data_IF_592637052509
#
_entry.id   IF_592637052509
#
_cell.length_a   1.000
_cell.length_b   1.000
_cell.length_c   1.000
_cell.angle_alpha   90.00
_cell.angle_beta   90.00
_cell.angle_gamma   90.00
#
_symmetry.space_group_name_H-M   'P 1'
#
loop_
_entity.id
_entity.type
_entity.pdbx_description
1 polymer ?
#
# COMPACT_ATOMS: atom_id res chain seq x y z
N UNK A 1 10.76 20.38 23.44
CA UNK A 1 10.23 19.09 23.72
C UNK A 1 9.88 18.20 22.73
N UNK A 2 10.17 17.03 23.02
CA UNK A 2 9.84 15.99 21.87
C UNK A 2 8.42 15.74 21.47
N UNK A 3 7.94 16.02 20.66
CA UNK A 3 6.54 15.51 20.47
C UNK A 3 6.64 13.73 20.21
N UNK A 4 6.41 12.97 20.89
CA UNK A 4 6.30 11.25 20.99
C UNK A 4 4.78 10.81 21.00
N UNK A 5 3.92 11.94 20.97
CA UNK A 5 2.42 11.69 21.41
C UNK A 5 1.66 11.08 20.21
N UNK A 6 1.66 9.83 19.92
CA UNK A 6 0.45 9.55 18.54
C UNK A 6 -0.80 10.08 18.33
N UNK A 7 -0.63 10.59 17.50
CA UNK A 7 -1.98 11.70 17.03
C UNK A 7 -3.19 10.26 16.17
N UNK A 8 -4.01 10.89 16.79
CA UNK A 8 -5.22 9.71 16.59
C UNK A 8 -6.01 9.70 15.41
N UNK A 9 -6.50 11.16 15.56
CA UNK A 9 -7.14 11.89 14.84
C UNK A 9 -6.58 13.35 14.16
N UNK A 10 -7.25 13.49 12.81
CA UNK A 10 -6.68 14.44 11.71
C UNK A 10 -7.30 15.93 12.10
N UNK A 11 -7.94 16.26 13.02
CA UNK A 11 -9.08 17.49 13.35
C UNK A 11 -8.87 18.23 12.43
N UNK A 12 -7.77 18.56 11.84
CA UNK A 12 -8.23 19.76 10.60
C UNK A 12 -7.36 19.90 9.47
N UNK A 13 -7.67 18.81 8.62
CA UNK A 13 -6.91 18.54 7.24
C UNK A 13 -8.42 18.94 6.09
N UNK A 14 -7.84 20.52 5.89
CA UNK A 14 -8.59 21.16 4.80
C UNK A 14 -7.96 20.65 3.69
N UNK A 15 -8.61 20.13 2.39
CA UNK A 15 -7.72 19.61 1.09
C UNK A 15 -6.56 20.44 0.79
N UNK A 16 -6.46 21.90 1.01
CA UNK A 16 -5.39 22.50 0.87
C UNK A 16 -4.26 22.27 1.61
N UNK A 17 -4.10 21.68 2.91
CA UNK A 17 -3.15 21.35 3.73
C UNK A 17 -2.19 19.80 2.96
N UNK A 18 -3.03 19.37 2.47
CA UNK A 18 -2.12 17.77 1.57
C UNK A 18 -1.52 17.97 0.75
N UNK A 19 -1.75 19.16 -0.32
CA UNK A 19 -0.92 19.27 -0.98
C UNK A 19 0.61 19.85 -0.69
N UNK A 20 0.11 20.65 0.26
CA UNK A 20 1.55 20.95 0.30
C UNK A 20 2.14 20.79 1.56
N UNK A 21 1.41 19.34 2.31
CA UNK A 21 2.46 18.71 2.82
C UNK A 21 3.00 17.22 2.03
N UNK A 22 2.23 17.14 0.68
CA UNK A 22 3.03 16.02 0.05
C UNK A 22 4.06 17.21 -0.93
N UNK A 23 4.08 18.33 -1.76
CA UNK A 23 4.99 18.99 -2.06
C UNK A 23 6.31 18.74 -0.84
N UNK A 24 5.83 19.07 0.17
CA UNK A 24 6.80 19.16 2.11
C UNK A 24 8.36 17.78 1.20
N UNK A 25 7.12 16.48 1.44
CA UNK A 25 7.85 15.44 1.65
C UNK A 25 8.83 15.45 0.04
N UNK A 26 8.10 15.84 -0.87
CA UNK A 26 9.10 15.57 -2.22
C UNK A 26 9.91 16.59 -2.03
N UNK A 27 9.78 17.87 -1.56
CA UNK A 27 11.28 19.04 -1.41
C UNK A 27 12.47 18.31 -0.12
N UNK A 28 11.95 17.24 0.54
CA UNK A 28 12.71 17.06 1.51
C UNK A 28 13.35 15.95 1.10
N UNK A 29 12.72 15.01 0.55
CA UNK A 29 13.55 14.01 -0.10
C UNK A 29 14.40 14.38 -1.47
N UNK A 30 14.02 15.95 -2.35
CA UNK A 30 14.95 16.24 -3.09
C UNK A 30 16.44 16.75 -2.57
N UNK A 31 16.26 17.35 -1.45
CA UNK A 31 17.09 17.61 -0.62
C UNK A 31 18.30 16.72 -0.02
N UNK A 32 17.59 15.68 0.48
CA UNK A 32 18.15 14.18 0.51
C UNK A 32 18.61 13.43 -0.21
N UNK A 33 18.53 13.49 -1.25
CA UNK A 33 19.01 13.25 -2.42
C UNK A 33 18.00 11.65 -2.44
N UNK A 34 17.18 11.31 -1.62
CA UNK A 34 16.23 10.37 -2.02
C UNK A 34 15.15 10.19 -3.07
N UNK A 35 14.91 11.00 -4.04
CA UNK A 35 14.55 11.27 -5.05
C UNK A 35 15.01 10.87 -6.33
N UNK A 36 14.45 10.55 -7.38
CA UNK A 36 12.91 9.12 -6.79
C UNK A 36 13.93 7.55 -6.17
N UNK A 37 13.10 7.72 -5.36
CA UNK A 37 13.51 6.46 -4.70
C UNK A 37 13.77 4.99 -5.08
N UNK A 38 14.58 4.60 -5.67
CA UNK A 38 15.14 3.27 -6.17
C UNK A 38 15.96 2.60 -5.35
N UNK A 39 14.80 1.33 -4.64
CA UNK A 39 15.63 0.66 -4.21
C UNK A 39 16.38 -0.54 -5.12
N UNK A 40 17.13 -0.92 -5.30
CA UNK A 40 17.68 -2.16 -6.02
C UNK A 40 17.06 -3.07 -5.90
N UNK A 41 15.92 -3.48 -5.01
CA UNK A 41 15.19 -4.24 -4.95
C UNK A 41 14.17 -4.07 -4.48
N UNK A 42 12.88 -3.67 -5.37
CA UNK A 42 11.50 -3.36 -5.03
C UNK A 42 10.96 -3.73 -3.21
N UNK A 43 10.32 -3.25 -2.49
CA UNK A 43 9.73 -3.44 -1.39
C UNK A 43 8.36 -4.37 -1.63
N UNK A 44 8.05 -5.01 -0.90
CA UNK A 44 6.68 -5.74 -1.18
C UNK A 44 5.96 -4.75 -1.13
N UNK A 45 4.56 -5.01 -1.46
CA UNK A 45 3.58 -4.11 -1.44
C UNK A 45 2.89 -3.36 -0.18
N UNK A 46 2.74 -2.42 -0.16
CA UNK A 46 2.55 -1.46 1.39
C UNK A 46 1.52 -2.12 1.96
N UNK A 47 1.34 -2.42 3.38
CA UNK A 47 0.43 -3.52 4.14
C UNK A 47 0.28 -2.67 5.69
N UNK A 48 -1.70 -2.30 5.69
CA UNK A 48 -1.75 -2.08 7.11
C UNK A 48 -1.54 -3.45 7.86
N UNK A 49 -0.57 -3.57 8.76
CA UNK A 49 -0.02 -4.97 9.39
C UNK A 49 -1.42 -5.36 10.78
N UNK A 50 -2.53 -4.20 11.15
CA UNK A 50 -3.78 -4.76 11.26
C UNK A 50 -4.76 -5.17 10.62
N UNK A 51 -5.04 -4.74 8.88
CA UNK A 51 -6.16 -5.39 8.71
C UNK A 51 -5.97 -5.95 7.05
N UNK A 52 -4.80 -5.96 7.18
CA UNK A 52 -3.79 -6.53 5.23
C UNK A 52 -4.36 -5.63 4.33
N UNK A 53 -5.03 -4.15 4.56
CA UNK A 53 -5.29 -3.21 3.60
C UNK A 53 -4.25 -2.66 2.84
N UNK A 54 -3.92 -2.31 1.75
CA UNK A 54 -3.28 -1.91 0.52
C UNK A 54 -3.66 -0.36 0.56
N UNK A 55 -2.54 0.25 0.91
CA UNK A 55 -3.07 2.24 0.07
C UNK A 55 -3.07 2.36 -1.30
N UNK A 56 -4.04 3.28 -1.74
CA UNK A 56 -3.96 3.25 -2.96
C UNK A 56 -3.96 4.73 -3.29
N UNK A 57 -4.26 5.19 -4.42
CA UNK A 57 -3.90 6.80 -4.74
C UNK A 57 -3.00 7.79 -3.91
N UNK A 58 -3.29 9.08 -3.50
CA UNK A 58 -2.61 9.92 -2.97
C UNK A 58 -2.11 9.21 -1.94
N UNK A 59 -2.76 8.90 -1.21
CA UNK A 59 -2.36 7.78 0.15
C UNK A 59 -0.94 6.83 0.14
N UNK A 60 -1.15 6.53 -0.94
CA UNK A 60 0.05 5.31 -1.27
C UNK A 60 1.47 6.26 -1.63
N UNK A 61 1.26 7.23 -2.50
CA UNK A 61 2.36 8.32 -2.69
C UNK A 61 2.90 8.43 -1.65
N UNK A 62 2.40 9.42 -0.70
CA UNK A 62 2.78 10.09 0.52
C UNK A 62 3.16 8.94 1.74
N UNK A 63 3.05 7.35 1.61
CA UNK A 63 3.78 5.86 2.12
C UNK A 63 4.96 6.49 1.52
N UNK A 64 5.08 6.22 0.16
CA UNK A 64 6.34 5.74 -0.34
C UNK A 64 7.54 6.69 -0.08
N UNK A 65 6.91 8.47 0.13
CA UNK A 65 7.59 9.60 -0.17
C UNK A 65 8.07 9.18 1.72
N UNK A 66 7.50 9.33 2.52
CA UNK A 66 7.94 9.06 3.97
C UNK A 66 8.75 7.93 4.45
N UNK A 67 8.46 6.47 3.64
CA UNK A 67 9.29 5.76 3.68
C UNK A 67 10.73 6.06 3.01
N UNK A 68 11.37 6.58 1.66
CA UNK A 68 11.99 7.14 1.10
C UNK A 68 12.85 8.08 2.66
N UNK A 69 11.96 8.68 2.79
CA UNK A 69 12.95 10.18 3.69
C UNK A 69 13.00 9.55 4.73
N UNK A 70 12.54 8.36 5.99
CA UNK A 70 13.02 7.83 7.09
C UNK A 70 14.23 6.43 6.44
N UNK A 71 14.60 6.18 5.20
CA UNK A 71 14.84 5.40 4.55
C UNK A 71 14.22 3.72 5.44
N UNK A 72 13.32 3.53 5.57
CA UNK A 72 12.34 2.82 5.85
C UNK A 72 12.32 1.20 5.24
N UNK A 73 12.70 -0.16 6.00
CA UNK A 73 12.68 -1.41 5.54
C UNK A 73 11.92 -1.35 5.19
N UNK A 74 10.47 -1.57 5.57
CA UNK A 74 9.30 -1.80 5.02
C UNK A 74 8.38 -0.55 5.01
N UNK A 75 7.22 -1.51 4.44
CA UNK A 75 6.53 -0.90 3.61
C UNK A 75 4.96 -1.28 4.58
N UNK A 76 5.27 -1.51 5.96
CA UNK A 76 4.29 -2.13 6.34
C UNK A 76 3.83 -0.55 7.86
N UNK A 77 2.84 -0.71 7.58
CA UNK A 77 1.92 0.47 8.26
C UNK A 77 0.80 0.46 9.21
N UNK A 78 0.44 1.43 9.60
CA UNK A 78 -0.18 0.84 10.94
C UNK A 78 -1.21 2.68 11.26
N UNK A 79 -2.51 2.54 12.01
CA UNK A 79 -3.61 3.46 12.00
C UNK A 79 -3.45 3.97 13.50
N UNK A 80 -2.85 5.42 13.53
CA UNK A 80 -2.73 6.15 14.79
C UNK A 80 -3.27 5.52 15.68
N UNK A 81 -5.07 5.39 15.49
CA UNK A 81 -5.61 4.56 16.67
C UNK A 81 -5.54 3.28 16.93
N UNK A 82 -4.60 2.28 16.13
CA UNK A 82 -4.74 0.92 16.39
C UNK A 82 -3.42 1.27 17.09
N UNK A 83 -2.03 1.81 16.72
CA UNK A 83 -1.01 2.26 17.51
C UNK A 83 -0.99 2.51 18.84
N UNK A 84 -1.94 3.64 18.43
CA UNK A 84 -2.39 4.01 20.86
C UNK A 84 -2.93 3.16 21.61
N UNK A 85 -3.95 2.10 20.46
CA UNK A 85 -4.44 1.36 21.39
C UNK A 85 -3.57 -0.20 21.89
N UNK A 86 -2.30 -0.08 21.11
CA UNK A 86 -1.06 -0.87 21.49
C UNK A 86 0.00 -0.07 22.25
N UNK A 87 -0.48 0.70 22.51
CA UNK A 87 0.74 1.32 23.48
C UNK A 87 2.06 1.46 22.79
N UNK A 88 1.90 1.62 21.04
CA UNK A 88 3.30 1.96 20.56
C UNK A 88 4.00 3.27 21.29
N UNK A 89 5.34 3.56 20.75
CA UNK A 89 6.31 4.62 21.29
C UNK A 89 6.98 4.85 20.15
N UNK A 90 6.57 6.02 19.83
CA UNK A 90 7.28 6.73 18.55
C UNK A 90 8.86 7.18 18.98
N UNK A 91 9.53 6.99 17.63
CA UNK A 91 10.92 7.30 17.71
C UNK A 91 10.80 9.04 18.03
N UNK A 92 11.62 9.43 18.18
CA UNK A 92 11.74 11.30 18.38
C UNK A 92 11.91 11.78 17.14
N UNK A 93 10.58 12.95 17.14
CA UNK A 93 10.44 13.73 16.44
C UNK A 93 9.54 13.47 15.13
N UNK A 94 9.41 12.20 15.15
CA UNK A 94 8.23 11.35 14.02
C UNK A 94 6.92 12.05 14.11
N UNK A 95 6.77 12.31 12.93
CA UNK A 95 5.58 12.68 12.99
C UNK A 95 4.71 11.77 11.98
N UNK A 96 2.87 11.53 11.95
CA UNK A 96 2.43 10.96 11.06
C UNK A 96 1.73 11.29 9.50
N UNK A 97 1.61 10.80 8.75
CA UNK A 97 0.86 10.74 7.74
C UNK A 97 -0.66 11.16 7.60
N UNK A 98 -1.18 11.43 6.56
CA UNK A 98 -2.71 11.81 6.86
C UNK A 98 -3.12 10.96 5.73
N UNK A 99 -4.06 10.46 5.98
CA UNK A 99 -4.76 9.61 5.03
C UNK A 99 -6.38 9.84 4.82
N UNK A 100 -6.32 10.46 3.95
CA UNK A 100 -8.05 10.57 3.39
C UNK A 100 -8.84 9.45 2.42
N UNK A 101 -9.78 9.17 3.45
CA UNK A 101 -10.75 7.60 3.15
C UNK A 101 -11.92 8.36 3.09
N UNK A 102 -13.45 7.87 2.55
CA UNK A 102 -14.36 7.79 2.05
C UNK A 102 -14.98 7.25 3.18
N UNK A 103 -15.34 7.68 3.88
CA UNK A 103 -16.69 7.42 5.08
C UNK A 103 -17.85 7.58 4.34
N UNK A 104 -18.69 6.43 4.53
CA UNK A 104 -20.34 6.19 4.40
C UNK A 104 -20.58 6.55 5.94
N UNK A 105 -21.26 7.56 5.94
CA UNK A 105 -22.51 7.71 6.93
C UNK A 105 -24.05 8.03 6.45
N UNK A 106 -24.63 7.19 7.40
CA UNK A 106 -26.18 7.68 7.25
C UNK A 106 -26.61 7.70 5.55
N UNK A 107 -25.84 6.83 4.45
CA UNK A 107 -26.39 7.17 3.31
C UNK A 107 -25.58 8.50 2.25
N UNK A 108 -24.86 9.27 3.25
CA UNK A 108 -23.86 10.14 2.20
C UNK A 108 -22.50 9.75 2.47
N UNK A 109 -21.80 9.67 1.45
CA UNK A 109 -20.24 9.98 1.26
C UNK A 109 -19.00 11.16 1.52
N UNK A 110 -18.87 11.07 3.04
CA UNK A 110 -17.94 12.41 3.49
C UNK A 110 -16.58 11.61 2.99
N UNK A 111 -15.79 12.83 3.10
CA UNK A 111 -14.50 12.45 3.00
C UNK A 111 -14.08 13.05 4.31
N UNK A 112 -13.01 11.89 4.90
CA UNK A 112 -12.42 12.39 6.40
C UNK A 112 -11.00 11.97 6.58
N UNK A 113 -10.09 12.36 7.30
CA UNK A 113 -9.01 12.29 7.30
C UNK A 113 -8.50 11.66 8.83
N UNK A 114 -7.52 10.43 8.26
CA UNK A 114 -6.93 9.67 9.39
C UNK A 114 -5.40 9.89 9.78
N UNK A 115 -5.01 9.57 10.72
CA UNK A 115 -3.31 9.61 11.06
C UNK A 115 -2.85 7.71 10.91
N UNK A 116 -2.11 7.78 9.88
CA UNK A 116 -0.92 5.93 9.83
C UNK A 116 0.25 6.83 9.66
N UNK A 117 0.94 5.49 10.11
CA UNK A 117 2.45 5.82 10.72
C UNK A 117 3.19 4.10 10.03
N UNK A 118 4.20 4.54 9.19
CA UNK A 118 5.28 3.41 9.11
C UNK A 118 5.37 2.50 10.35
N UNK A 119 5.80 1.42 10.24
CA UNK A 119 6.02 0.44 11.91
C UNK A 119 7.44 1.02 12.23
N UNK A 120 8.19 1.12 11.43
CA UNK A 120 9.67 1.47 11.32
C UNK A 120 9.82 3.26 12.04
N UNK A 121 8.66 3.89 11.85
CA UNK A 121 8.53 5.48 12.73
C UNK A 121 8.50 5.08 14.46
N UNK A 122 8.36 3.56 14.44
CA UNK A 122 7.97 3.38 16.41
C UNK A 122 9.21 2.79 17.00
N UNK A 123 9.57 2.65 18.03
CA UNK A 123 10.66 1.89 19.01
C UNK A 123 10.63 0.63 18.49
N UNK A 124 11.37 -0.33 18.70
CA UNK A 124 11.75 -1.39 18.61
C UNK A 124 11.26 -1.94 19.93
N UNK A 125 11.32 -2.02 20.80
CA UNK A 125 10.61 -2.22 21.81
C UNK A 125 9.25 -2.29 22.38
N UNK A 126 9.03 -0.95 21.68
CA UNK A 126 7.50 -1.32 21.84
C UNK A 126 6.57 -1.91 21.11
N UNK A 127 7.21 -2.42 19.84
CA UNK A 127 6.79 -3.42 18.51
C UNK A 127 6.79 -4.34 19.45
N UNK A 128 8.09 -4.61 20.29
CA UNK A 128 7.84 -6.46 20.96
C UNK A 128 7.23 -6.65 21.52
N UNK A 129 6.94 -5.49 22.74
CA UNK A 129 5.77 -5.32 23.34
C UNK A 129 4.49 -5.57 23.04
N UNK A 130 3.66 -5.14 22.00
CA UNK A 130 3.10 -5.25 21.24
C UNK A 130 2.97 -6.71 20.61
N UNK A 131 3.57 -7.63 20.52
CA UNK A 131 3.83 -8.74 19.86
C UNK A 131 3.71 -9.74 21.22
N UNK A 132 3.92 -9.08 22.72
CA UNK A 132 3.85 -10.19 23.33
C UNK A 132 2.08 -10.15 24.25
N UNK A 133 1.47 -8.91 23.86
CA UNK A 133 0.28 -9.06 23.83
C UNK A 133 -0.63 -9.84 23.92
N UNK A 134 -0.08 -11.13 22.93
CA UNK A 134 -1.55 -11.79 22.75
C UNK A 134 -0.95 -13.40 23.77
N UNK A 135 -0.09 -13.05 24.40
CA UNK A 135 0.14 -14.02 25.50
C UNK A 135 -0.49 -13.86 26.96
N UNK A 136 -0.36 -12.22 27.53
CA UNK A 136 -0.96 -11.60 28.28
C UNK A 136 -2.80 -11.89 29.01
N UNK A 137 -3.04 -13.18 29.84
CA UNK A 137 -4.37 -13.09 30.03
C UNK A 137 -5.29 -11.75 30.62
N UNK A 138 -4.05 -10.70 31.37
CA UNK A 138 -5.22 -9.53 31.78
C UNK A 138 -5.27 -8.69 30.55
N UNK A 139 -4.50 -8.78 29.52
CA UNK A 139 -5.26 -7.70 28.45
C UNK A 139 -6.65 -7.89 27.41
N UNK A 140 -7.05 -6.74 27.64
CA UNK A 140 -8.43 -6.50 27.18
C UNK A 140 -8.24 -7.36 25.83
N UNK A 141 -9.36 -8.34 25.74
CA UNK A 141 -9.67 -8.87 24.71
C UNK A 141 -9.48 -8.31 23.00
N UNK A 142 -9.80 -6.73 22.76
CA UNK A 142 -9.59 -6.30 21.53
C UNK A 142 -8.36 -5.81 21.14
N UNK A 143 -7.02 -5.61 22.36
CA UNK A 143 -6.13 -5.38 21.86
C UNK A 143 -5.30 -6.79 21.50
N UNK A 144 -5.97 -8.39 22.23
CA UNK A 144 -5.09 -9.36 21.45
C UNK A 144 -5.89 -9.67 20.31
N UNK A 145 -6.71 -9.28 20.10
CA UNK A 145 -7.19 -9.24 18.87
C UNK A 145 -6.35 -8.73 17.66
N UNK A 146 -6.26 -7.39 17.46
CA UNK A 146 -5.24 -6.18 17.32
C UNK A 146 -3.76 -6.70 16.94
N UNK A 147 -3.10 -7.34 18.16
CA UNK A 147 -2.06 -7.67 18.00
C UNK A 147 -1.69 -8.91 17.20
N UNK A 148 -2.80 -9.85 17.29
CA UNK A 148 -3.08 -11.30 16.66
C UNK A 148 -2.83 -11.03 14.85
N UNK A 149 -3.54 -9.92 14.99
CA UNK A 149 -3.69 -9.79 13.18
C UNK A 149 -2.72 -9.21 13.00
N UNK A 150 -2.32 -8.07 13.47
CA UNK A 150 -0.67 -7.53 13.43
C UNK A 150 0.45 -8.64 13.19
N UNK A 151 0.44 -9.90 13.83
CA UNK A 151 1.60 -10.67 13.84
C UNK A 151 1.15 -11.47 12.34
N UNK A 152 0.13 -11.92 12.10
CA UNK A 152 -0.25 -12.69 11.01
C UNK A 152 -0.34 -11.91 9.42
N UNK A 153 -0.54 -10.82 10.06
CA UNK A 153 -0.26 -10.01 8.45
C UNK A 153 1.26 -10.19 8.24
N UNK A 154 1.92 -9.61 9.59
CA UNK A 154 3.87 -8.98 9.27
C UNK A 154 4.06 -10.12 8.90
N UNK A 155 3.63 -11.45 9.16
CA UNK A 155 4.04 -13.08 8.98
C UNK A 155 3.62 -12.90 7.55
N UNK A 156 2.88 -12.91 6.69
CA UNK A 156 2.13 -12.77 5.76
C UNK A 156 3.54 -11.70 4.58
N UNK A 157 3.58 -10.61 4.99
CA UNK A 157 4.12 -9.87 3.95
C UNK A 157 5.92 -10.44 4.11
N UNK A 158 6.12 -10.65 5.00
CA UNK A 158 7.60 -11.04 5.01
C UNK A 158 8.07 -12.42 4.74
N UNK A 159 6.85 -13.39 4.30
CA UNK A 159 7.25 -14.50 3.90
C UNK A 159 6.67 -14.28 2.54
N UNK A 160 6.53 -13.52 1.74
CA UNK A 160 6.44 -12.54 0.50
C UNK A 160 5.75 -13.91 -0.66
N UNK A 161 5.03 -14.80 0.44
CA UNK A 161 4.19 -16.34 -0.71
C UNK A 161 3.08 -15.41 -2.02
N UNK A 162 2.64 -14.50 -1.81
CA UNK A 162 1.78 -14.05 -2.24
C UNK A 162 2.35 -13.36 -3.87
N UNK A 163 3.36 -12.21 -2.74
CA UNK A 163 3.64 -11.47 -3.77
C UNK A 163 4.72 -11.40 -5.06
N UNK A 164 5.23 -12.49 -5.29
CA UNK A 164 5.87 -13.41 -6.29
C UNK A 164 4.66 -13.24 -7.14
N UNK A 165 3.33 -14.20 -7.25
CA UNK A 165 2.52 -14.22 -8.36
C UNK A 165 1.65 -12.46 -8.46
N UNK A 166 1.50 -12.17 -7.45
CA UNK A 166 0.97 -11.17 -7.96
C UNK A 166 1.91 -10.01 -9.20
N UNK A 167 3.14 -10.04 -8.38
CA UNK A 167 4.11 -8.96 -9.30
C UNK A 167 3.73 -9.83 -10.89
N UNK A 168 4.25 -11.15 -11.11
CA UNK A 168 3.75 -12.00 -12.48
C UNK A 168 2.65 -11.10 -12.99
N UNK A 169 1.83 -11.36 -12.63
CA UNK A 169 0.96 -11.01 -13.47
C UNK A 169 0.63 -9.43 -13.58
N UNK A 170 0.86 -8.86 -12.62
CA UNK A 170 0.67 -6.96 -12.87
C UNK A 170 2.02 -7.38 -14.16
N UNK A 171 3.11 -7.59 -14.12
CA UNK A 171 4.26 -7.67 -15.42
C UNK A 171 3.57 -8.44 -16.71
N UNK A 172 2.49 -9.46 -16.27
CA UNK A 172 2.17 -10.00 -17.76
C UNK A 172 0.89 -8.89 -18.09
N UNK A 173 0.11 -8.15 -17.54
CA UNK A 173 -0.60 -7.11 -17.78
C UNK A 173 0.02 -5.91 -18.55
N UNK A 174 1.52 -5.29 -18.13
CA UNK A 174 2.44 -4.33 -18.83
C UNK A 174 2.12 -5.06 -20.02
N UNK A 175 2.91 -6.19 -20.75
CA UNK A 175 3.38 -6.49 -21.33
C UNK A 175 2.04 -6.63 -22.80
N UNK A 176 1.17 -7.18 -21.91
CA UNK A 176 -0.50 -6.91 -23.16
C UNK A 176 -0.77 -6.13 -23.38
N UNK A 177 -0.60 -5.27 -22.82
CA UNK A 177 -1.30 -3.18 -22.62
C UNK A 177 0.05 -2.98 -23.78
N UNK A 178 0.76 -3.09 -23.61
CA UNK A 178 2.33 -2.60 -24.46
C UNK A 178 2.15 -3.02 -26.03
N UNK A 179 2.27 -5.08 -26.17
CA UNK A 179 2.80 -5.28 -27.22
C UNK A 179 1.71 -6.55 -28.09
N UNK A 180 0.77 -6.39 -28.04
CA UNK A 180 0.30 -7.53 -27.79
C UNK A 180 -1.41 -7.25 -28.35
N UNK A 181 -2.09 -6.00 -28.26
CA UNK A 181 -3.28 -5.44 -28.76
C UNK A 181 -3.28 -4.05 -29.46
N UNK A 182 -3.16 -4.03 -30.71
CA UNK A 182 -3.20 -2.46 -31.54
C UNK A 182 -4.13 -1.69 -30.59
N UNK A 183 -5.62 -1.90 -30.39
CA UNK A 183 -6.24 -1.45 -29.86
C UNK A 183 -6.23 -1.13 -28.33
N UNK A 184 -5.78 -1.79 -27.65
CA UNK A 184 -5.26 -1.56 -26.35
C UNK A 184 -4.13 -0.54 -26.31
N UNK A 185 -3.29 -1.14 -27.31
CA UNK A 185 -2.10 0.12 -26.84
C UNK A 185 -2.65 1.75 -27.56
N UNK A 186 -3.69 1.42 -28.45
CA UNK A 186 -4.16 3.05 -29.37
C UNK A 186 -4.81 3.53 -27.78
N UNK A 187 -5.74 2.61 -26.89
CA UNK A 187 -6.40 3.18 -25.59
C UNK A 187 -5.18 4.05 -24.74
N UNK A 188 -4.00 3.25 -24.54
CA UNK A 188 -3.00 3.22 -23.43
C UNK A 188 -2.06 5.00 -23.95
N UNK A 189 -1.92 5.39 -25.40
CA UNK A 189 -1.85 6.01 -25.94
C UNK A 189 -2.80 7.21 -25.60
N UNK A 190 -3.80 7.49 -25.93
CA UNK A 190 -4.87 7.84 -25.88
C UNK A 190 -4.87 8.51 -24.25
N UNK A 191 -5.02 7.76 -23.16
CA UNK A 191 -5.42 7.84 -22.20
C UNK A 191 -3.79 8.51 -21.48
N UNK A 192 -2.44 8.42 -21.95
CA UNK A 192 -1.66 9.46 -22.03
C UNK A 192 -2.06 10.76 -22.07
N UNK A 193 -2.16 11.13 -23.58
CA UNK A 193 -2.20 12.09 -24.36
C UNK A 193 -3.01 13.01 -23.54
N UNK A 194 -4.06 12.23 -23.16
CA UNK A 194 -5.32 12.86 -21.77
C UNK A 194 -5.40 13.44 -20.33
N UNK A 195 -4.54 12.34 -20.39
CA UNK A 195 -3.41 12.21 -18.62
C UNK A 195 -2.39 14.01 -18.73
N UNK A 196 -2.04 13.77 -20.32
CA UNK A 196 -0.77 14.62 -20.10
C UNK A 196 -1.27 16.22 -20.70
N UNK A 197 -2.49 16.46 -21.20
CA UNK A 197 -3.04 17.30 -21.38
C UNK A 197 -2.55 18.81 -20.81
N UNK A 198 -1.96 20.04 -21.37
CA UNK A 198 -2.53 21.37 -20.85
C UNK A 198 -0.31 21.08 -20.02
N UNK A 199 0.06 20.01 -19.71
CA UNK A 199 1.81 19.89 -19.65
C UNK A 199 2.41 20.72 -20.22
N UNK A 200 3.55 20.96 -19.96
CA UNK A 200 5.18 21.75 -20.57
C UNK A 200 5.43 20.38 -21.20
N UNK A 201 6.86 20.61 -21.57
CA UNK A 201 6.97 19.51 -22.21
C UNK A 201 8.36 18.90 -20.82
N UNK A 202 8.52 19.86 -20.07
CA UNK A 202 9.51 19.49 -18.92
C UNK A 202 8.47 18.43 -18.41
N UNK A 203 6.97 19.00 -17.63
CA UNK A 203 6.01 18.14 -16.94
C UNK A 203 5.88 16.20 -17.70
N UNK A 204 5.42 16.94 -18.86
CA UNK A 204 5.81 15.38 -19.46
C UNK A 204 6.67 14.74 -19.12
N UNK A 205 8.07 15.09 -19.38
CA UNK A 205 8.90 14.67 -19.53
C UNK A 205 9.13 13.44 -17.90
N UNK A 206 8.52 14.54 -16.87
CA UNK A 206 8.63 14.11 -15.35
C UNK A 206 7.50 13.21 -14.96
N UNK A 207 6.51 13.17 -15.65
CA UNK A 207 5.08 12.40 -15.79
C UNK A 207 5.72 11.14 -16.14
N UNK A 208 6.44 10.83 -17.37
CA UNK A 208 7.42 9.64 -17.68
C UNK A 208 8.02 9.19 -17.01
N UNK A 209 9.07 9.96 -16.28
CA UNK A 209 10.07 9.16 -15.38
C UNK A 209 8.89 8.60 -14.09
N UNK A 210 7.89 9.88 -13.35
CA UNK A 210 7.28 8.60 -12.47
C UNK A 210 7.00 7.76 -12.81
N UNK A 211 5.80 7.45 -13.86
CA UNK A 211 5.25 6.59 -14.34
C UNK A 211 6.01 5.16 -14.48
N UNK A 212 7.28 5.28 -14.97
CA UNK A 212 7.88 4.11 -14.93
C UNK A 212 8.46 3.85 -14.21
N UNK A 213 9.07 4.85 -12.68
CA UNK A 213 9.35 4.52 -11.71
C UNK A 213 8.13 3.70 -11.04
N UNK A 214 7.19 4.29 -10.69
CA UNK A 214 5.90 3.30 -9.76
C UNK A 214 6.20 1.65 -10.48
N UNK A 215 5.93 2.18 -11.79
CA UNK A 215 5.96 0.59 -12.78
C UNK A 215 7.14 -0.49 -11.97
N UNK A 216 8.24 0.33 -11.93
CA UNK A 216 9.34 -0.32 -11.86
C UNK A 216 8.95 -0.78 -10.11
N UNK A 217 8.86 -0.25 -8.83
CA UNK A 217 8.28 -0.66 -7.68
C UNK A 217 7.32 -1.33 -7.70
N UNK A 218 6.07 -1.08 -8.46
CA UNK A 218 5.08 -2.35 -8.42
C UNK A 218 5.71 -3.54 -8.81
N UNK A 219 6.12 -3.87 -10.12
CA UNK A 219 6.62 -5.06 -11.03
C UNK A 219 7.83 -5.46 -11.17
N UNK A 220 9.31 -4.54 -10.93
CA UNK A 220 10.48 -4.52 -10.93
C UNK A 220 10.95 -4.43 -12.38
N UNK A 221 10.06 -4.10 -13.14
CA UNK A 221 10.49 -3.65 -14.57
C UNK A 221 10.73 -2.14 -14.94
N UNK A 222 11.60 -2.43 -15.32
CA UNK A 222 12.05 -0.49 -15.95
C UNK A 222 11.45 -0.58 -17.25
N UNK A 223 10.04 -0.03 -18.31
CA UNK A 223 9.52 0.61 -19.31
C UNK A 223 10.33 0.64 -20.09
N UNK A 224 11.57 2.06 -19.40
CA UNK A 224 12.12 2.76 -20.43
C UNK A 224 13.29 3.38 -19.38
N UNK A 225 14.65 3.40 -20.34
CA UNK A 225 15.27 4.26 -20.26
C UNK A 225 15.87 5.73 -20.20
N UNK A 226 16.17 6.38 -19.04
CA UNK A 226 16.02 7.68 -19.09
C UNK A 226 17.81 8.29 -18.65
N UNK A 227 17.62 8.87 -19.95
CA UNK A 227 19.16 9.34 -20.36
C UNK A 227 19.58 10.75 -18.79
N UNK A 228 20.72 10.58 -18.06
CA UNK A 228 20.52 11.16 -17.16
C UNK A 228 20.52 12.73 -17.12
N UNK A 229 20.26 13.42 -18.66
CA UNK A 229 20.27 14.78 -18.58
C UNK A 229 18.84 14.97 -18.62
N UNK A 230 17.76 13.95 -18.54
CA UNK A 230 16.43 13.88 -18.46
C UNK A 230 16.31 13.87 -17.51
N UNK A 231 16.72 13.02 -16.52
CA UNK A 231 17.08 12.82 -15.09
C UNK A 231 16.76 14.10 -14.47
N UNK A 232 18.34 14.72 -15.06
CA UNK A 232 18.51 15.81 -14.26
C UNK A 232 17.30 17.44 -14.29
N UNK A 233 16.84 17.21 -15.63
CA UNK A 233 15.55 18.14 -16.28
C UNK A 233 14.41 17.73 -15.45
N UNK A 234 14.15 16.73 -15.18
CA UNK A 234 13.08 16.49 -14.07
C UNK A 234 13.12 16.48 -12.80
N UNK A 235 14.36 16.26 -11.94
CA UNK A 235 14.72 16.50 -10.81
C UNK A 235 14.55 18.25 -10.88
N UNK A 236 14.66 19.55 -11.84
CA UNK A 236 14.81 20.56 -11.95
C UNK A 236 13.42 20.92 -11.61
N UNK A 237 12.40 20.36 -12.76
CA UNK A 237 11.44 20.69 -12.65
C UNK A 237 10.41 20.38 -11.46
N UNK A 238 10.82 19.35 -10.80
CA UNK A 238 10.34 18.87 -9.01
C UNK A 238 10.41 20.37 -8.47
N UNK A 239 11.81 20.29 -8.29
CA UNK A 239 12.45 21.49 -7.49
C UNK A 239 11.62 22.81 -8.07
N UNK A 240 11.39 23.31 -8.69
CA UNK A 240 10.68 24.13 -9.20
C UNK A 240 9.24 24.47 -8.75
N UNK A 241 8.39 23.30 -9.16
CA UNK A 241 7.33 23.44 -9.10
C UNK A 241 6.98 23.01 -7.41
N UNK A 242 7.61 22.41 -6.54
CA UNK A 242 7.24 22.11 -5.54
C UNK A 242 7.64 23.77 -4.54
N UNK A 243 8.45 24.58 -4.88
CA UNK A 243 8.62 25.89 -4.29
C UNK A 243 7.19 26.77 -4.63
N UNK A 244 6.58 26.58 -5.69
CA UNK A 244 5.34 27.08 -6.27
C UNK A 244 4.23 26.87 -5.02
N UNK A 245 3.58 27.82 -4.45
CA UNK A 245 2.01 27.63 -4.00
C UNK A 245 1.02 26.72 -4.59
N UNK A 246 0.94 25.84 -4.94
CA UNK A 246 0.67 25.12 -6.03
C UNK A 246 0.39 24.34 -6.10
N UNK A 247 -0.97 23.08 -6.23
CA UNK A 247 -1.21 22.34 -6.59
C UNK A 247 -1.11 21.14 -7.45
N UNK A 248 -0.15 21.81 -8.64
CA UNK A 248 0.33 21.26 -9.58
C UNK A 248 1.46 20.13 -9.46
N UNK A 249 2.47 20.12 -8.77
CA UNK A 249 3.44 19.20 -8.17
C UNK A 249 2.46 17.19 -7.52
N UNK A 250 1.95 18.30 -6.81
CA UNK A 250 0.83 16.83 -6.03
C UNK A 250 0.09 16.22 -7.22
N UNK A 251 -0.39 16.97 -7.90
CA UNK A 251 -1.19 16.51 -9.06
C UNK A 251 -0.58 16.02 -10.26
N UNK A 252 0.75 16.09 -10.67
CA UNK A 252 1.63 15.73 -11.63
C UNK A 252 1.91 14.01 -10.79
N UNK A 253 2.37 14.21 -10.01
CA UNK A 253 2.66 12.59 -8.96
C UNK A 253 1.22 11.77 -8.60
N UNK A 254 0.15 12.21 -8.70
CA UNK A 254 -1.21 11.48 -8.39
C UNK A 254 -1.74 10.68 -9.61
N UNK A 255 -1.78 11.97 -10.98
CA UNK A 255 -1.73 11.43 -12.15
C UNK A 255 -1.08 10.16 -12.67
N UNK A 256 0.38 10.97 -12.52
CA UNK A 256 1.50 9.66 -13.06
C UNK A 256 1.35 7.88 -12.00
N UNK A 257 1.12 8.21 -10.62
CA UNK A 257 0.55 7.25 -10.34
C UNK A 257 -0.68 6.31 -10.53
N UNK A 258 -2.04 7.04 -11.00
CA UNK A 258 -3.41 6.54 -11.23
C UNK A 258 -2.61 5.83 -12.51
N UNK A 259 -1.98 7.06 -13.51
CA UNK A 259 -1.73 6.07 -15.04
C UNK A 259 -0.90 4.74 -15.27
N UNK A 260 0.03 4.62 -13.89
CA UNK A 260 0.85 3.46 -14.07
C UNK A 260 0.43 2.37 -13.02
N UNK A 261 -0.77 2.87 -12.42
CA UNK A 261 -1.59 1.51 -11.51
C UNK A 261 -3.08 0.87 -13.09
N UNK A 262 -2.84 1.83 -13.53
CA UNK A 262 -4.10 1.11 -15.33
C UNK A 262 -3.20 0.60 -15.53
N UNK A 263 -2.17 1.01 -15.96
CA UNK A 263 -1.31 0.09 -16.67
C UNK A 263 -0.94 -1.28 -16.53
N UNK A 264 -0.77 -1.69 -14.88
CA UNK A 264 -0.59 -2.99 -14.44
C UNK A 264 -1.61 -3.99 -14.04
N UNK A 265 -3.11 -3.35 -14.57
CA UNK A 265 -4.59 -4.28 -14.85
C UNK A 265 -4.42 -4.55 -16.19
N UNK A 266 -5.32 -5.83 -16.18
CA UNK A 266 -5.78 -6.18 -17.26
C UNK A 266 -6.87 -5.75 -18.51
N UNK A 267 -6.32 -5.07 -19.32
CA UNK A 267 -7.30 -4.98 -20.99
C UNK A 267 -7.07 -3.01 -20.63
N UNK A 268 -6.35 -2.31 -19.61
CA UNK A 268 -6.66 -1.12 -19.48
C UNK A 268 -7.48 -0.79 -19.72
N UNK A 269 -8.38 -0.63 -18.35
CA UNK A 269 -9.93 0.20 -18.06
C UNK A 269 -9.64 1.54 -18.45
N UNK A 270 -10.27 2.10 -18.88
CA UNK A 270 -10.50 3.85 -19.21
C UNK A 270 -11.33 4.31 -17.23
N UNK A 271 -11.94 3.61 -17.01
CA UNK A 271 -12.37 3.62 -15.71
C UNK A 271 -11.40 3.59 -14.23
N UNK A 272 -11.91 4.29 -13.08
CA UNK A 272 -11.16 4.15 -11.92
C UNK A 272 -11.66 2.97 -11.73
N UNK A 273 -10.63 1.89 -11.29
CA UNK A 273 -10.72 0.53 -11.11
C UNK A 273 -10.99 0.13 -9.92
N UNK A 274 -12.01 0.49 -9.43
CA UNK A 274 -12.77 -0.66 -8.15
C UNK A 274 -12.91 -2.07 -8.29
N UNK A 275 -11.96 -3.36 -7.70
CA UNK A 275 -12.17 -4.19 -8.45
C UNK A 275 -13.41 -4.48 -7.87
N UNK A 276 -14.28 -5.41 -7.97
CA UNK A 276 -15.15 -5.71 -7.79
C UNK A 276 -15.68 -6.64 -6.08
N UNK A 277 -14.57 -6.81 -5.55
CA UNK A 277 -14.13 -6.77 -4.19
C UNK A 277 -14.23 -5.38 -3.48
N UNK A 278 -14.34 -4.10 -4.30
CA UNK A 278 -14.00 -2.97 -3.55
C UNK A 278 -15.45 -2.22 -4.20
N UNK A 279 -16.34 -2.71 -4.78
CA UNK A 279 -17.37 -2.84 -4.45
C UNK A 279 -18.44 -3.54 -3.57
N UNK A 280 -18.28 -4.66 -3.62
CA UNK A 280 -19.18 -5.87 -2.89
C UNK A 280 -18.57 -5.67 -1.37
N UNK A 281 -17.29 -4.96 -0.97
CA UNK A 281 -17.37 -4.31 0.29
C UNK A 281 -17.96 -2.85 -0.10
N UNK A 282 -19.15 -3.21 0.60
CA UNK A 282 -19.73 -1.80 1.39
C UNK A 282 -18.68 -1.27 1.47
N UNK A 283 -18.27 -0.20 1.76
CA UNK A 283 -17.00 0.61 2.22
C UNK A 283 -17.44 1.24 3.83
N UNK A 284 -18.00 0.77 4.51
CA UNK A 284 -17.03 1.33 5.82
C UNK A 284 -15.56 1.30 5.67
N UNK A 285 -15.27 2.59 5.57
CA UNK A 285 -14.26 3.00 5.83
C UNK A 285 -14.55 3.34 7.34
N UNK A 286 -14.49 1.71 7.70
CA UNK A 286 -14.73 2.10 9.33
C UNK A 286 -13.31 3.32 10.01
N UNK A 287 -14.15 4.57 10.49
CA UNK A 287 -13.59 5.10 11.17
C UNK A 287 -14.19 5.86 12.16
N UNK A 288 -14.48 5.37 13.78
CA UNK A 288 -13.58 6.12 14.40
C UNK A 288 -12.64 5.63 15.24
N UNK A 289 -12.92 4.74 15.53
CA UNK A 289 -11.67 3.65 16.72
C UNK A 289 -11.62 1.86 15.84
N UNK A 290 -10.60 1.32 16.89
CA UNK A 290 -10.52 0.04 16.37
C UNK A 290 -11.68 -0.85 17.26
N UNK A 291 -12.38 -0.25 17.68
CA UNK A 291 -13.73 -0.65 18.29
C UNK A 291 -14.98 -1.26 17.55
N UNK A 292 -14.77 -1.22 16.44
CA UNK A 292 -15.62 -1.79 15.11
C UNK A 292 -15.33 -3.12 14.66
N UNK A 293 -13.53 -3.39 14.64
CA UNK A 293 -12.91 -4.21 13.42
C UNK A 293 -13.86 -5.49 14.33
N UNK A 294 -14.74 -5.96 13.72
CA UNK A 294 -15.49 -7.62 13.65
C UNK A 294 -14.10 -8.19 12.80
N UNK A 295 -13.23 -9.07 13.27
CA UNK A 295 -12.15 -9.73 11.87
C UNK A 295 -13.29 -10.81 11.34
N UNK A 296 -13.28 -10.43 9.88
CA UNK A 296 -13.69 -11.31 8.63
C UNK A 296 -13.74 -12.89 9.46
N UNK A 297 -14.81 -12.86 9.58
CA UNK A 297 -14.70 -14.70 9.99
C UNK A 297 -14.94 -15.45 8.58
N UNK A 298 -13.92 -15.70 8.01
CA UNK A 298 -13.61 -15.97 6.61
C UNK A 298 -14.11 -17.60 6.73
N UNK A 299 -15.27 -17.51 6.60
CA UNK A 299 -15.74 -19.08 6.47
C UNK A 299 -15.34 -20.44 5.67
N UNK A 300 -14.24 -19.30 4.27
CA UNK A 300 -13.58 -19.88 2.96
C UNK A 300 -12.66 -20.61 4.15
N UNK A 301 -11.85 -19.75 4.55
CA UNK A 301 -10.28 -20.26 5.42
C UNK A 301 -10.19 -21.32 6.12
N UNK A 302 -11.65 -21.43 7.48
CA UNK A 302 -11.46 -22.59 7.99
C UNK A 302 -12.54 -23.58 7.22
N UNK A 303 -13.70 -23.20 6.44
CA UNK A 303 -13.75 -24.44 5.48
C UNK A 303 -12.56 -25.27 4.25
N UNK A 304 -11.43 -24.20 4.17
CA UNK A 304 -10.19 -24.98 3.62
C UNK A 304 -9.54 -25.77 4.69
N UNK A 305 -9.48 -25.35 5.35
CA UNK A 305 -8.64 -25.86 6.54
C UNK A 305 -9.43 -27.14 7.57
N UNK A 306 -10.87 -27.19 7.11
CA UNK A 306 -11.62 -28.20 7.21
C UNK A 306 -11.63 -29.39 6.00
N UNK A 307 -11.31 -28.76 4.55
CA UNK A 307 -10.96 -29.81 3.87
C UNK A 307 -9.50 -30.57 3.83
N UNK A 308 -8.22 -29.97 4.13
CA UNK A 308 -7.48 -29.78 4.16
C UNK A 308 -7.31 -31.27 5.20
N UNK A 309 -8.05 -30.97 6.70
CA UNK A 309 -8.26 -32.08 7.87
C UNK A 309 -8.88 -32.92 7.19
N UNK A 310 -9.97 -32.91 6.34
CA UNK A 310 -10.36 -34.62 5.86
C UNK A 310 -9.64 -34.83 4.74
N UNK A 311 -8.97 -34.25 4.26
CA UNK A 311 -8.21 -34.93 3.36
C UNK A 311 -6.92 -35.71 4.11
N UNK A 312 -6.21 -34.95 4.75
CA UNK A 312 -5.50 -35.70 5.92
C UNK A 312 -5.95 -36.76 6.68
N UNK A 313 -6.95 -37.41 7.08
CA UNK A 313 -8.33 -38.13 7.16
C UNK A 313 -7.85 -39.17 6.50
N UNK A 314 -7.89 -38.88 5.25
CA UNK A 314 -8.35 -39.65 3.96
C UNK A 314 -7.21 -40.61 3.78
N UNK A 315 -6.29 -39.99 3.87
CA UNK A 315 -4.55 -40.76 3.65
C UNK A 315 -4.22 -41.52 5.14
N UNK A 316 -4.89 -41.07 5.99
CA UNK A 316 -4.47 -41.84 7.53
C UNK A 316 -5.44 -43.14 7.41
N UNK A 317 -7.01 -43.35 6.69
CA UNK A 317 -7.76 -44.32 6.89
C UNK A 317 -7.56 -45.52 5.23
N UNK A 318 -5.87 -45.84 5.36
CA UNK A 318 -5.87 -47.35 4.41
C UNK A 318 -5.13 -47.78 5.01
N UNK A 319 -5.46 -48.48 5.92
CA UNK A 319 -4.96 -49.95 6.52
C UNK A 319 -4.98 -51.60 5.49
N UNK A 320 -3.91 -51.41 4.94
CA UNK A 320 -3.88 -52.80 3.74
C UNK A 320 -3.73 -54.12 4.47
N UNK A 321 -4.65 -54.28 4.28
CA UNK A 321 -5.35 -55.53 4.69
C UNK A 321 -4.41 -56.75 4.03
N UNK A 322 -3.25 -57.40 5.09
CA UNK A 322 -2.54 -58.35 4.85
C UNK A 322 -3.06 -59.33 4.72
N UNK A 323 -4.08 -60.16 3.60
CA UNK A 323 -4.54 -60.94 3.88
C UNK A 323 -3.31 -62.59 3.37
N UNK A 324 -2.79 -63.38 4.06
CA UNK A 324 -2.17 -64.19 3.95
C UNK A 324 -2.70 -65.67 3.60
N UNK A 325 -2.34 -65.61 1.81
CA UNK A 325 -2.52 -66.76 1.07
C UNK A 325 -1.59 -67.87 1.67
N UNK A 326 -2.20 -68.92 2.26
CA UNK A 326 -1.80 -70.36 2.43
C UNK A 326 -1.50 -71.29 1.41
N UNK A 327 -0.27 -70.84 0.80
CA UNK A 327 0.00 -72.13 -0.27
C UNK A 327 0.26 -73.63 0.62
N UNK A 328 -0.86 -74.56 -0.01
CA UNK A 328 -0.40 -76.08 -0.11
C UNK A 328 -0.09 -76.39 -1.38
#
# INVERSE_FOLDING_TARGET
>A
MSDTEIKTLSTQVLKDDLYKEINSLISENILNNSFPYTKTTPLPQDMNVVNGRHLGDINKIQLELKASLISAKSLKWIYGSDAALLNLELKENEKPLVALANISKDSHLKTDAQTFYLLDQFSENSLQKAVKIVRDEKTPKQKKIIAQEMIKNITEYDSGLNEKEIRENKRKNISNNLSKNGNVLANVREAFSNATEGYSPEEKTLFSLLNNYFVQQETGITIQKFPDEQKSKALETVKTLSMEDSPKLTRLFTESFLYSERMTHYNFEINRVFTKDDLNKSLPVLSPSASAFEPKRTHELEAQKNMERLLERDIEIKPRHISHDRRR
#
